data_IF_118647566832
#
_entry.id   IF_118647566832
#
_cell.length_a   1.000
_cell.length_b   1.000
_cell.length_c   1.000
_cell.angle_alpha   90.00
_cell.angle_beta   90.00
_cell.angle_gamma   90.00
#
_symmetry.space_group_name_H-M   'P 1'
#
loop_
_entity.id
_entity.type
_entity.pdbx_description
1 polymer ?
#
# COMPACT_ATOMS: atom_id res chain seq x y z
N UNK A 1 7.72 -35.09 23.90
CA UNK A 1 8.54 -34.33 25.29
C UNK A 1 7.54 -32.38 25.21
N UNK A 2 6.58 -32.42 25.60
CA UNK A 2 5.72 -31.43 26.14
C UNK A 2 6.57 -30.85 27.27
N UNK A 3 6.52 -29.15 27.68
CA UNK A 3 6.93 -28.41 28.84
C UNK A 3 7.99 -27.86 28.41
N UNK A 4 8.32 -26.63 27.99
CA UNK A 4 9.10 -25.84 27.87
C UNK A 4 9.05 -24.30 27.06
N UNK A 5 7.71 -23.97 27.42
CA UNK A 5 7.70 -22.38 26.04
C UNK A 5 6.53 -21.63 27.02
N UNK A 6 6.53 -21.71 28.08
CA UNK A 6 5.55 -21.01 29.23
C UNK A 6 6.57 -20.26 29.98
N UNK A 7 7.62 -19.37 29.99
CA UNK A 7 8.23 -18.23 30.68
C UNK A 7 8.59 -16.94 30.43
N UNK A 8 7.86 -16.74 29.07
CA UNK A 8 7.63 -15.15 28.82
C UNK A 8 6.83 -14.94 27.69
N UNK A 9 5.39 -14.88 28.72
CA UNK A 9 4.82 -13.72 28.33
C UNK A 9 3.89 -13.24 29.79
N UNK A 10 4.10 -13.16 30.90
CA UNK A 10 3.56 -12.63 32.02
C UNK A 10 3.78 -11.65 32.44
N UNK A 11 4.50 -10.04 31.78
CA UNK A 11 5.02 -9.43 32.15
C UNK A 11 4.59 -7.95 31.13
N UNK A 12 3.84 -8.03 30.36
CA UNK A 12 2.67 -7.24 29.54
C UNK A 12 0.90 -7.28 29.63
N UNK A 13 0.79 -7.51 30.63
CA UNK A 13 -0.55 -8.37 31.97
C UNK A 13 -0.71 -7.28 32.30
N UNK A 14 -0.73 -5.65 32.27
CA UNK A 14 -1.30 -4.64 33.39
C UNK A 14 -0.94 -3.43 32.42
N UNK A 15 -1.57 -3.27 31.81
CA UNK A 15 -1.28 -1.89 30.97
C UNK A 15 -3.00 -1.87 30.71
N UNK A 16 -3.97 -1.18 31.37
CA UNK A 16 -5.62 -0.47 30.69
C UNK A 16 -5.13 0.05 30.02
N UNK A 17 -4.21 0.17 28.97
CA UNK A 17 -4.19 1.05 27.41
C UNK A 17 -6.01 0.82 27.17
N UNK A 18 -6.68 1.83 27.34
CA UNK A 18 -8.01 2.03 27.40
C UNK A 18 -8.37 1.85 25.36
N UNK A 19 -8.80 0.78 25.60
CA UNK A 19 -9.09 0.38 24.35
C UNK A 19 -10.36 1.37 23.26
N UNK A 20 -9.69 2.70 23.03
CA UNK A 20 -10.49 3.73 22.41
C UNK A 20 -10.51 3.31 21.02
N UNK A 21 -11.66 2.81 20.22
CA UNK A 21 -11.69 2.14 19.67
C UNK A 21 -11.69 3.42 18.02
N UNK A 22 -10.30 2.97 17.57
CA UNK A 22 -9.63 3.76 16.47
C UNK A 22 -10.82 4.30 15.57
N UNK A 23 -11.45 5.36 16.10
CA UNK A 23 -12.25 6.19 15.02
C UNK A 23 -11.62 6.29 13.54
N UNK A 24 -12.72 5.98 12.46
CA UNK A 24 -12.50 6.08 10.88
C UNK A 24 -12.92 7.16 10.61
N UNK A 25 -12.18 7.66 9.18
CA UNK A 25 -12.39 8.97 9.08
C UNK A 25 -13.95 9.15 8.42
N UNK A 26 -13.88 10.65 8.21
CA UNK A 26 -15.33 10.50 7.62
C UNK A 26 -15.59 9.95 6.60
N UNK A 27 -14.74 9.91 5.61
CA UNK A 27 -15.55 9.31 4.48
C UNK A 27 -15.28 7.91 4.21
N UNK A 28 -14.86 7.04 4.56
CA UNK A 28 -15.10 6.21 5.25
C UNK A 28 -16.38 5.41 5.62
N UNK A 29 -16.73 6.67 7.31
CA UNK A 29 -17.85 6.19 7.82
C UNK A 29 -19.19 6.75 6.49
N UNK A 30 -18.73 7.88 5.28
CA UNK A 30 -20.03 8.21 4.58
C UNK A 30 -19.97 6.93 3.56
N UNK A 31 -18.99 6.26 3.17
CA UNK A 31 -19.07 4.85 2.37
C UNK A 31 -19.61 3.51 3.27
N UNK A 32 -19.71 3.72 4.41
CA UNK A 32 -20.46 2.89 4.98
C UNK A 32 -21.53 3.26 5.13
N UNK A 33 -21.98 4.68 5.47
CA UNK A 33 -23.21 5.12 5.34
C UNK A 33 -24.30 4.66 4.08
N UNK A 34 -23.46 5.18 3.20
CA UNK A 34 -24.13 4.67 1.42
C UNK A 34 -24.54 2.87 1.47
N UNK A 35 -23.72 2.21 1.94
CA UNK A 35 -23.55 1.09 2.00
C UNK A 35 -25.09 0.30 2.55
N UNK A 36 -24.89 1.11 3.58
CA UNK A 36 -26.23 0.82 4.68
C UNK A 36 -27.39 1.46 4.17
N UNK A 37 -28.08 2.34 3.19
CA UNK A 37 -28.58 2.85 2.52
C UNK A 37 -29.24 2.25 1.38
N UNK A 38 -27.86 1.71 0.83
CA UNK A 38 -28.53 0.68 -0.11
C UNK A 38 -28.79 -0.50 -0.32
N UNK A 39 -28.84 -0.76 0.87
CA UNK A 39 -29.07 -2.35 1.50
C UNK A 39 -30.17 -2.27 2.74
N UNK A 40 -30.60 -0.98 2.90
CA UNK A 40 -31.85 -0.74 3.77
C UNK A 40 -33.24 -1.60 3.95
N UNK A 41 -33.52 -2.09 2.71
CA UNK A 41 -35.10 -2.41 1.82
C UNK A 41 -34.23 -4.50 2.34
N UNK A 42 -33.18 -4.68 2.66
CA UNK A 42 -33.04 -5.94 3.43
C UNK A 42 -31.92 -5.98 4.99
N UNK A 43 -32.89 -5.76 5.89
CA UNK A 43 -31.86 -5.03 7.18
C UNK A 43 -31.43 -6.14 8.01
N UNK A 44 -31.53 -7.72 7.95
CA UNK A 44 -30.98 -8.61 7.87
C UNK A 44 -29.81 -9.67 6.92
N UNK A 45 -29.51 -8.48 5.49
CA UNK A 45 -28.53 -9.13 5.00
C UNK A 45 -27.56 -8.82 5.79
N UNK A 46 -26.12 -9.51 5.40
CA UNK A 46 -24.75 -9.20 5.69
C UNK A 46 -24.06 -7.96 5.39
N UNK A 47 -24.49 -7.66 4.63
CA UNK A 47 -23.90 -6.10 3.97
C UNK A 47 -24.50 -5.23 5.07
N UNK A 48 -25.75 -4.79 5.35
CA UNK A 48 -26.15 -3.74 6.23
C UNK A 48 -25.90 -4.40 7.60
N UNK A 49 -25.87 -5.54 8.21
CA UNK A 49 -25.61 -5.56 9.36
C UNK A 49 -23.73 -5.42 9.56
N UNK A 50 -23.11 -6.29 8.92
CA UNK A 50 -21.56 -5.43 8.67
C UNK A 50 -21.52 -3.99 8.70
N UNK A 51 -21.78 -3.11 7.64
CA UNK A 51 -21.43 -2.10 7.54
C UNK A 51 -22.15 -1.23 8.79
N UNK A 52 -23.35 -1.47 9.23
CA UNK A 52 -23.75 -1.01 11.19
C UNK A 52 -22.82 -1.52 11.81
N UNK A 53 -22.40 -2.21 12.10
CA UNK A 53 -21.52 -2.42 13.06
C UNK A 53 -20.50 -1.98 12.81
N UNK A 54 -19.76 -1.85 11.87
CA UNK A 54 -18.37 -0.70 11.63
C UNK A 54 -18.88 0.56 11.90
N UNK A 55 -19.92 1.10 11.77
CA UNK A 55 -20.16 2.52 12.00
C UNK A 55 -20.47 2.73 13.17
N UNK A 56 -21.42 1.63 14.11
CA UNK A 56 -21.62 1.82 15.44
C UNK A 56 -20.32 2.19 16.63
N UNK A 57 -19.26 1.18 15.85
CA UNK A 57 -17.88 1.16 16.34
C UNK A 57 -17.38 2.19 16.60
N UNK A 58 -17.21 2.56 14.94
CA UNK A 58 -15.84 3.55 14.27
C UNK A 58 -16.09 4.48 14.14
N UNK A 59 -17.42 5.24 13.98
CA UNK A 59 -18.27 6.33 13.07
C UNK A 59 -18.67 7.46 14.44
N UNK A 60 -18.50 7.50 16.13
CA UNK A 60 -18.79 8.74 16.44
C UNK A 60 -18.14 9.81 16.63
N UNK A 61 -16.57 10.10 16.36
CA UNK A 61 -16.06 11.37 16.32
C UNK A 61 -15.31 11.00 15.11
N UNK A 62 -15.95 11.19 13.91
CA UNK A 62 -14.85 10.72 12.55
C UNK A 62 -13.70 11.35 12.34
N UNK A 63 -12.63 10.90 12.26
CA UNK A 63 -11.49 11.82 11.60
C UNK A 63 -12.06 12.56 10.08
N UNK A 64 -12.05 14.00 10.23
CA UNK A 64 -11.87 15.02 9.20
C UNK A 64 -10.81 14.52 8.11
N UNK A 65 -11.50 14.91 6.71
CA UNK A 65 -10.72 15.19 5.48
C UNK A 65 -9.40 15.79 6.38
N UNK A 66 -8.20 16.03 5.89
CA UNK A 66 -7.33 16.96 5.83
C UNK A 66 -7.77 18.24 5.10
N UNK A 67 -7.99 19.45 5.17
CA UNK A 67 -8.13 20.72 4.46
C UNK A 67 -7.23 20.57 3.59
N UNK A 68 -7.89 20.00 2.49
CA UNK A 68 -6.80 20.51 0.90
C UNK A 68 -7.97 21.11 0.26
N UNK A 69 -7.22 22.64 0.18
CA UNK A 69 -8.13 23.75 -0.25
C UNK A 69 -8.38 22.72 -2.14
N UNK A 70 -9.62 22.12 -2.21
CA UNK A 70 -10.31 22.15 -3.56
C UNK A 70 -9.74 23.39 -4.59
N UNK A 71 -8.80 23.20 -5.47
CA UNK A 71 -8.08 23.72 -5.77
C UNK A 71 -9.12 23.10 -7.28
N UNK A 72 -10.02 24.02 -7.78
CA UNK A 72 -10.67 23.94 -9.18
C UNK A 72 -10.23 24.79 -9.81
N UNK A 73 -8.65 24.70 -10.25
CA UNK A 73 -7.96 25.63 -11.09
C UNK A 73 -7.33 24.87 -12.73
N UNK A 74 -8.68 24.77 -13.17
CA UNK A 74 -8.22 24.68 -15.03
C UNK A 74 -8.42 26.16 -15.57
N UNK A 75 -8.68 27.39 -14.96
CA UNK A 75 -8.80 28.33 -15.79
C UNK A 75 -7.48 29.43 -15.03
N UNK A 76 -6.51 29.96 -15.52
CA UNK A 76 -4.93 30.68 -15.23
C UNK A 76 -5.12 31.58 -14.54
N UNK A 77 -5.04 32.09 -13.32
CA UNK A 77 -4.57 33.16 -12.60
C UNK A 77 -3.36 33.56 -11.77
N UNK A 78 -3.04 34.43 -12.47
CA UNK A 78 -1.60 34.87 -12.07
C UNK A 78 -0.80 35.04 -10.73
N UNK A 79 0.21 34.35 -10.29
CA UNK A 79 0.45 34.28 -8.83
C UNK A 79 0.94 35.90 -7.64
N UNK A 80 0.27 35.42 -6.60
CA UNK A 80 0.51 36.49 -5.88
C UNK A 80 1.33 35.42 -4.40
N UNK A 81 2.41 35.67 -4.20
CA UNK A 81 3.22 35.00 -3.12
C UNK A 81 3.03 36.08 -1.68
N UNK A 82 2.85 35.28 -0.34
CA UNK A 82 3.10 35.61 0.77
C UNK A 82 3.92 34.11 1.66
N UNK A 83 4.84 34.95 1.82
CA UNK A 83 6.17 34.51 2.71
C UNK A 83 5.92 33.34 3.86
N UNK A 84 6.65 32.77 4.03
CA UNK A 84 7.35 31.31 4.99
C UNK A 84 7.82 32.36 6.33
N UNK A 85 7.72 32.13 7.22
CA UNK A 85 7.74 32.20 8.60
C UNK A 85 8.61 31.39 9.33
N UNK A 86 10.05 31.19 9.24
CA UNK A 86 10.34 29.80 9.74
C UNK A 86 10.93 30.47 11.09
N UNK A 87 11.07 30.17 12.44
CA UNK A 87 11.16 30.52 13.39
C UNK A 87 12.18 29.27 14.07
N UNK A 88 13.59 29.76 13.62
CA UNK A 88 15.13 28.65 14.38
C UNK A 88 15.12 29.10 15.32
N UNK A 89 15.29 28.14 16.61
CA UNK A 89 15.96 28.55 17.80
C UNK A 89 17.20 28.15 18.04
N UNK A 90 18.50 28.81 17.79
CA UNK A 90 19.83 28.73 18.02
C UNK A 90 19.55 28.81 19.46
N UNK A 91 20.80 27.28 19.97
CA UNK A 91 21.58 27.22 21.08
C UNK A 91 22.37 27.07 21.06
N UNK A 92 23.82 27.62 21.21
CA UNK A 92 25.11 27.38 21.17
C UNK A 92 25.62 27.94 22.33
N UNK A 93 27.04 27.87 22.71
CA UNK A 93 27.14 27.02 24.01
C UNK A 93 27.81 27.80 25.21
N UNK A 94 27.84 27.40 26.72
CA UNK A 94 28.26 28.08 27.55
C UNK A 94 29.44 27.37 27.92
N UNK A 95 31.03 27.75 27.91
CA UNK A 95 31.87 27.78 28.16
C UNK A 95 31.69 28.34 30.02
N UNK A 96 32.28 27.88 30.71
CA UNK A 96 32.87 27.72 32.40
C UNK A 96 33.87 27.01 32.06
N UNK A 97 35.16 27.74 31.98
CA UNK A 97 36.55 27.55 32.53
C UNK A 97 36.91 28.06 33.79
N UNK A 98 36.96 27.67 34.92
CA UNK A 98 37.34 28.03 36.17
C UNK A 98 38.53 27.23 35.97
N UNK A 99 39.88 28.25 36.51
CA UNK A 99 41.04 27.19 36.62
C UNK A 99 41.01 27.30 38.42
N UNK A 100 41.68 26.09 39.06
CA UNK A 100 41.86 26.34 40.37
C UNK A 100 43.35 25.28 40.14
N UNK A 101 44.24 25.76 40.47
CA UNK A 101 45.81 25.12 41.00
C UNK A 101 45.34 24.48 41.84
N UNK A 102 45.97 23.40 41.74
CA UNK A 102 46.32 22.45 43.33
C UNK A 102 47.61 21.69 42.58
N UNK A 103 48.16 21.71 43.82
CA UNK A 103 50.33 21.31 43.95
C UNK A 103 50.59 19.68 43.04
N UNK A 104 51.92 20.18 42.98
CA UNK A 104 52.62 19.05 42.78
C UNK A 104 52.79 18.46 43.82
N UNK A 105 52.62 17.43 43.94
CA UNK A 105 53.45 16.33 44.88
C UNK A 105 54.86 15.43 44.48
N UNK A 106 55.90 15.63 45.14
CA UNK A 106 57.05 15.36 44.61
C UNK A 106 57.35 13.91 43.95
N UNK A 107 58.56 13.74 43.47
CA UNK A 107 58.48 12.51 42.37
C UNK A 107 58.90 11.41 43.46
N UNK A 108 58.18 10.74 43.60
CA UNK A 108 58.39 9.20 43.76
C UNK A 108 58.92 8.27 42.93
N UNK A 109 60.38 7.91 43.18
CA UNK A 109 60.71 6.98 42.47
C UNK A 109 60.50 6.28 41.98
N UNK A 110 60.26 6.07 40.69
CA UNK A 110 60.06 4.18 40.17
C UNK A 110 60.62 3.31 40.42
N UNK A 111 59.39 2.33 41.29
CA UNK A 111 59.72 1.13 41.81
C UNK A 111 60.23 0.33 40.71
N UNK A 112 61.48 -0.49 40.43
CA UNK A 112 61.46 -1.41 39.07
C UNK A 112 60.22 -2.16 39.12
N UNK A 113 60.15 -1.86 37.72
CA UNK A 113 58.77 -2.49 37.23
C UNK A 113 58.96 -4.21 37.11
N UNK A 114 58.17 -4.47 37.95
CA UNK A 114 58.46 -6.28 38.11
C UNK A 114 58.33 -6.63 36.36
N UNK A 115 59.63 -7.29 36.32
CA UNK A 115 59.28 -7.89 34.54
C UNK A 115 58.35 -8.39 34.52
N UNK A 116 57.46 -8.16 33.29
CA UNK A 116 56.44 -8.45 33.09
C UNK A 116 56.42 -10.30 33.35
N UNK A 117 55.60 -10.69 33.46
CA UNK A 117 54.98 -12.41 33.35
C UNK A 117 54.87 -12.83 32.10
N UNK A 118 55.84 -13.58 32.07
CA UNK A 118 55.88 -14.41 30.76
C UNK A 118 54.18 -14.31 30.17
N UNK A 119 53.12 -15.04 30.66
CA UNK A 119 52.15 -14.97 30.43
C UNK A 119 51.45 -13.61 30.38
N UNK A 120 51.93 -12.40 30.34
CA UNK A 120 51.28 -11.00 30.60
C UNK A 120 51.90 -10.45 29.10
N UNK A 121 53.03 -10.79 28.54
CA UNK A 121 53.75 -10.62 27.02
C UNK A 121 53.17 -11.29 26.09
N UNK A 122 52.79 -12.62 26.57
CA UNK A 122 51.88 -13.61 25.82
C UNK A 122 50.33 -12.74 25.13
N UNK A 123 49.62 -12.38 26.62
CA UNK A 123 48.59 -11.95 26.14
C UNK A 123 48.25 -10.57 25.47
N UNK A 124 49.56 -9.74 25.48
CA UNK A 124 49.28 -8.49 25.30
C UNK A 124 49.67 -9.15 23.65
N UNK A 125 50.41 -9.30 23.18
CA UNK A 125 50.60 -9.76 21.78
C UNK A 125 49.78 -10.70 20.85
N UNK A 126 49.01 -11.44 22.04
CA UNK A 126 47.84 -12.11 21.09
C UNK A 126 46.34 -10.80 20.81
N UNK A 127 45.80 -10.57 22.10
CA UNK A 127 44.41 -9.75 22.45
C UNK A 127 44.62 -9.14 21.20
N UNK A 128 45.16 -8.04 20.95
CA UNK A 128 44.89 -7.50 19.64
C UNK A 128 44.81 -8.05 17.64
N UNK A 129 45.65 -9.60 17.92
CA UNK A 129 45.17 -10.31 16.93
C UNK A 129 43.62 -10.78 17.21
N UNK A 130 43.68 -11.86 18.36
CA UNK A 130 42.29 -12.10 18.92
C UNK A 130 40.88 -10.97 18.57
N UNK A 131 41.21 -9.72 18.84
CA UNK A 131 40.25 -8.98 18.73
C UNK A 131 39.67 -8.40 17.21
N UNK A 132 40.99 -8.43 16.16
CA UNK A 132 40.82 -8.21 14.83
C UNK A 132 40.15 -9.07 14.43
N UNK A 133 40.47 -10.39 14.19
CA UNK A 133 39.83 -11.50 13.83
C UNK A 133 38.71 -11.70 14.64
N UNK A 134 38.06 -11.40 15.40
CA UNK A 134 36.49 -11.66 16.22
C UNK A 134 35.92 -10.58 15.75
N UNK A 135 36.32 -9.16 15.32
CA UNK A 135 35.60 -7.99 14.75
C UNK A 135 35.65 -9.07 13.00
N UNK A 136 36.26 -9.33 12.43
CA UNK A 136 36.20 -9.61 10.94
C UNK A 136 35.06 -10.27 11.21
N UNK A 137 35.00 -11.65 12.10
CA UNK A 137 33.68 -12.29 12.62
C UNK A 137 32.75 -11.73 12.61
N UNK A 138 32.74 -11.41 13.48
CA UNK A 138 31.10 -10.51 14.04
C UNK A 138 30.87 -9.41 12.95
N UNK A 139 31.74 -9.16 12.08
CA UNK A 139 31.18 -8.08 10.37
C UNK A 139 30.47 -9.30 9.33
N UNK A 140 31.00 -10.44 9.64
CA UNK A 140 30.70 -11.56 8.53
C UNK A 140 28.90 -11.83 8.95
N UNK A 141 29.25 -12.37 10.16
CA UNK A 141 27.82 -12.96 11.02
C UNK A 141 26.63 -11.83 10.71
N UNK A 142 27.38 -10.44 11.04
CA UNK A 142 26.09 -9.46 10.91
C UNK A 142 26.25 -9.34 8.60
N UNK A 143 26.76 -9.49 8.12
CA UNK A 143 26.78 -9.28 6.51
C UNK A 143 25.63 -10.21 6.20
N UNK A 144 26.25 -11.49 6.73
CA UNK A 144 25.35 -13.12 6.20
C UNK A 144 23.56 -12.48 6.94
N UNK A 145 23.85 -12.14 8.17
CA UNK A 145 22.12 -11.98 9.01
C UNK A 145 21.46 -10.80 7.87
N UNK A 146 22.25 -9.83 7.68
CA UNK A 146 21.66 -8.91 6.86
C UNK A 146 21.16 -9.47 5.38
N UNK A 147 21.36 -10.20 4.44
CA UNK A 147 21.55 -10.95 3.80
C UNK A 147 20.21 -11.95 3.68
N UNK A 148 20.53 -12.62 4.94
CA UNK A 148 19.26 -13.34 4.89
C UNK A 148 17.69 -12.99 5.28
N UNK A 149 17.64 -11.38 6.24
CA UNK A 149 16.87 -10.66 6.53
C UNK A 149 16.38 -10.69 4.96
N UNK A 150 17.38 -9.83 3.98
CA UNK A 150 16.95 -9.06 3.23
C UNK A 150 16.05 -10.44 2.09
N UNK A 151 16.54 -11.58 2.28
CA UNK A 151 15.90 -12.63 1.26
C UNK A 151 14.83 -13.32 1.55
N UNK A 152 14.91 -13.30 3.22
CA UNK A 152 13.65 -13.32 3.89
C UNK A 152 12.27 -12.31 3.33
N UNK A 153 12.56 -10.86 3.17
CA UNK A 153 12.05 -9.87 3.12
C UNK A 153 11.48 -9.56 1.47
N UNK A 154 12.41 -10.02 0.63
CA UNK A 154 12.21 -10.18 -0.70
C UNK A 154 11.03 -11.43 -1.04
N UNK A 155 11.26 -12.50 -0.53
CA UNK A 155 10.57 -13.88 -0.76
C UNK A 155 9.02 -13.48 0.14
N UNK A 156 9.21 -12.47 0.96
CA UNK A 156 8.06 -12.24 1.40
C UNK A 156 7.21 -11.27 0.42
N UNK A 157 7.82 -10.29 -0.37
CA UNK A 157 7.14 -8.74 -0.45
C UNK A 157 7.43 -8.89 -2.26
N UNK A 158 7.79 -10.17 -2.33
CA UNK A 158 8.53 -9.79 -3.89
C UNK A 158 7.32 -9.70 -4.77
N UNK A 159 6.01 -10.49 -4.51
CA UNK A 159 5.10 -10.89 -5.22
C UNK A 159 4.22 -9.64 -5.64
N UNK A 160 3.93 -8.56 -4.23
CA UNK A 160 3.21 -7.07 -4.49
C UNK A 160 4.54 -6.40 -5.01
N UNK A 161 5.60 -6.49 -5.05
CA UNK A 161 6.80 -5.65 -5.78
C UNK A 161 6.20 -5.68 -6.94
N UNK A 162 6.41 -6.94 -7.88
CA UNK A 162 6.21 -7.45 -8.84
C UNK A 162 4.25 -6.47 -9.42
N UNK A 163 4.24 -6.97 -8.75
CA UNK A 163 2.12 -6.18 -9.19
C UNK A 163 2.77 -4.59 -8.99
N UNK A 164 2.88 -4.49 -7.96
CA UNK A 164 2.91 -2.69 -8.31
C UNK A 164 3.76 -1.93 -9.53
N UNK A 165 5.01 -2.47 -9.93
CA UNK A 165 5.72 -2.25 -11.17
C UNK A 165 4.53 -2.31 -12.39
N UNK A 166 3.76 -3.19 -12.30
CA UNK A 166 2.74 -3.76 -14.05
C UNK A 166 1.94 -2.25 -13.47
N UNK A 167 1.06 -2.21 -12.71
CA UNK A 167 -0.01 -1.25 -12.02
C UNK A 167 1.25 0.27 -12.54
N UNK A 168 2.49 0.50 -12.37
CA UNK A 168 2.96 1.65 -12.55
C UNK A 168 3.27 1.75 -14.05
N UNK A 169 3.51 1.15 -14.47
CA UNK A 169 4.08 0.51 -15.99
C UNK A 169 2.17 1.23 -17.01
N UNK A 170 1.25 0.42 -16.55
CA UNK A 170 -0.12 0.81 -17.13
C UNK A 170 -0.10 2.61 -16.69
N UNK A 171 -0.32 2.81 -15.15
CA UNK A 171 -0.21 4.80 -15.01
C UNK A 171 0.20 5.35 -15.87
N UNK A 172 1.65 5.14 -16.05
CA UNK A 172 2.28 5.89 -17.23
C UNK A 172 1.91 5.69 -18.40
N UNK A 173 1.66 4.63 -19.01
CA UNK A 173 1.01 4.75 -20.81
C UNK A 173 -0.19 5.72 -20.59
N UNK A 174 -1.10 5.07 -19.33
CA UNK A 174 -2.26 6.15 -19.47
C UNK A 174 -2.34 7.40 -19.45
N UNK A 175 -1.38 7.86 -18.58
CA UNK A 175 -1.43 10.05 -17.98
C UNK A 175 -0.42 10.08 -20.17
N UNK A 176 0.46 9.31 -20.66
CA UNK A 176 1.02 9.81 -21.62
C UNK A 176 -0.16 9.53 -22.85
N UNK A 177 -0.92 9.10 -23.00
CA UNK A 177 -1.80 8.77 -24.07
C UNK A 177 -3.08 8.96 -23.73
N UNK A 178 -3.42 9.44 -22.81
CA UNK A 178 -4.82 9.74 -22.52
C UNK A 178 -5.03 11.53 -22.45
N UNK A 179 -6.40 12.07 -22.62
CA UNK A 179 -6.09 13.42 -22.64
C UNK A 179 -6.03 13.85 -20.98
N UNK A 180 -5.49 14.85 -20.88
CA UNK A 180 -5.33 15.25 -19.32
C UNK A 180 -6.67 15.66 -18.24
N UNK A 181 -7.65 15.67 -18.85
CA UNK A 181 -9.23 15.90 -18.44
C UNK A 181 -9.48 14.38 -17.97
N UNK A 182 -9.23 13.00 -18.03
CA UNK A 182 -9.71 11.91 -17.55
C UNK A 182 -8.65 12.29 -16.34
N UNK A 183 -9.78 11.56 -15.38
CA UNK A 183 -9.16 11.32 -14.13
C UNK A 183 -8.88 9.61 -13.59
N UNK A 184 -7.83 9.89 -13.22
CA UNK A 184 -7.26 8.55 -12.69
C UNK A 184 -7.12 8.02 -11.36
N UNK A 185 -7.68 6.67 -11.03
CA UNK A 185 -7.93 6.61 -9.27
C UNK A 185 -7.22 4.88 -9.24
N UNK A 186 -5.97 5.02 -8.37
CA UNK A 186 -5.28 3.80 -8.42
C UNK A 186 -5.36 3.04 -6.90
N UNK A 187 -5.23 1.90 -7.09
CA UNK A 187 -5.46 0.73 -6.00
C UNK A 187 -6.56 1.26 -5.03
N UNK A 188 -7.98 0.88 -5.26
CA UNK A 188 -9.11 1.84 -4.80
C UNK A 188 -10.02 0.72 -4.45
N UNK A 189 -10.33 1.23 -2.84
CA UNK A 189 -10.72 -0.41 -2.52
C UNK A 189 -12.24 0.43 -2.04
N UNK A 190 -12.72 -0.61 -2.75
CA UNK A 190 -14.50 0.05 -2.59
C UNK A 190 -15.38 -1.27 -2.06
N UNK A 191 -16.41 -0.99 -1.34
CA UNK A 191 -17.61 -2.04 -0.86
C UNK A 191 -18.34 -2.51 -2.41
N UNK A 192 -18.24 -3.99 -2.22
CA UNK A 192 -19.08 -4.51 -3.13
C UNK A 192 -20.08 -5.30 -2.58
N UNK A 193 -21.00 -6.15 -3.15
CA UNK A 193 -21.83 -6.59 -2.53
C UNK A 193 -21.57 -7.80 -1.60
N UNK A 194 -22.50 -8.82 -1.02
CA UNK A 194 -22.59 -9.10 -0.20
C UNK A 194 -21.58 -9.09 1.16
N UNK A 195 -21.69 -8.08 1.80
CA UNK A 195 -20.43 -6.93 2.35
C UNK A 195 -19.07 -6.80 2.48
N UNK A 196 -18.69 -7.67 1.40
CA UNK A 196 -17.48 -7.78 0.60
C UNK A 196 -16.76 -6.67 0.20
N UNK A 197 -15.43 -6.25 0.46
CA UNK A 197 -14.67 -5.11 -0.32
C UNK A 197 -13.48 -5.84 -1.73
N UNK A 198 -13.63 -4.74 -2.85
CA UNK A 198 -12.75 -5.27 -3.69
C UNK A 198 -11.65 -4.04 -3.98
N UNK A 199 -10.51 -4.46 -4.09
CA UNK A 199 -9.70 -3.40 -4.20
C UNK A 199 -9.46 -3.77 -6.14
N UNK A 200 -9.52 -2.39 -6.91
CA UNK A 200 -9.37 -2.29 -8.10
C UNK A 200 -7.90 -1.49 -8.28
N UNK A 201 -7.05 -1.73 -9.28
CA UNK A 201 -5.83 -1.75 -9.52
C UNK A 201 -5.86 -0.30 -10.06
N UNK A 202 -6.39 -0.41 -11.02
CA UNK A 202 -6.68 1.54 -11.83
C UNK A 202 -8.22 1.80 -12.25
N UNK A 203 -8.71 2.56 -12.04
CA UNK A 203 -9.76 3.26 -13.12
C UNK A 203 -9.68 4.74 -13.54
N UNK A 204 -10.53 4.40 -14.34
CA UNK A 204 -10.46 5.88 -15.20
C UNK A 204 -11.49 6.07 -15.76
N UNK A 205 -12.08 7.42 -15.40
CA UNK A 205 -13.09 8.60 -15.10
C UNK A 205 -12.85 9.39 -16.26
N UNK A 206 -13.94 9.11 -17.52
CA UNK A 206 -13.85 10.11 -18.27
C UNK A 206 -15.33 10.71 -19.25
N UNK A 207 -15.35 11.55 -19.81
CA UNK A 207 -16.82 11.90 -20.75
C UNK A 207 -17.17 10.66 -21.64
N UNK A 208 -16.68 9.63 -22.02
CA UNK A 208 -17.04 8.35 -22.77
C UNK A 208 -16.79 7.05 -22.17
N UNK A 209 -16.83 6.73 -20.34
CA UNK A 209 -17.13 6.09 -20.02
C UNK A 209 -16.16 5.65 -18.45
N UNK A 210 -16.91 4.89 -18.19
CA UNK A 210 -15.74 3.80 -16.88
C UNK A 210 -14.98 3.02 -17.46
N UNK A 211 -13.35 3.24 -17.15
CA UNK A 211 -12.63 2.18 -17.56
C UNK A 211 -12.21 1.60 -16.15
N UNK A 212 -12.19 0.43 -15.87
CA UNK A 212 -12.19 -0.19 -15.02
C UNK A 212 -11.19 -1.53 -15.20
N UNK A 213 -9.90 -1.38 -15.03
CA UNK A 213 -8.26 -1.97 -15.10
C UNK A 213 -7.64 -3.06 -14.73
N UNK A 214 -7.95 -4.37 -14.53
CA UNK A 214 -7.03 -4.90 -13.38
C UNK A 214 -5.72 -5.43 -14.53
N UNK A 215 -5.15 -5.18 -13.64
CA UNK A 215 -3.68 -5.82 -14.15
C UNK A 215 -2.61 -6.98 -13.87
N UNK A 216 -2.35 -8.00 -14.51
CA UNK A 216 -1.65 -9.14 -14.38
C UNK A 216 0.11 -9.05 -15.02
N UNK A 217 0.88 -8.29 -13.81
CA UNK A 217 2.01 -8.41 -14.45
C UNK A 217 2.99 -10.21 -14.24
N UNK A 218 2.69 -10.85 -14.63
CA UNK A 218 2.45 -12.16 -15.17
C UNK A 218 3.89 -11.85 -16.48
N UNK A 219 5.27 -13.23 -16.07
CA UNK A 219 5.66 -13.73 -17.35
C UNK A 219 5.98 -15.20 -17.69
N UNK A 220 5.97 -15.38 -18.71
CA UNK A 220 5.82 -16.87 -19.18
C UNK A 220 4.35 -17.04 -20.00
N UNK A 221 4.04 -18.49 -20.47
CA UNK A 221 2.66 -19.04 -21.28
C UNK A 221 1.26 -18.69 -20.47
N UNK A 222 0.78 -18.24 -20.69
CA UNK A 222 -0.93 -18.41 -20.40
C UNK A 222 -1.82 -19.10 -20.99
N UNK A 223 -1.92 -20.29 -20.40
CA UNK A 223 -3.20 -21.14 -20.35
C UNK A 223 -4.68 -21.20 -19.40
N UNK A 224 -5.97 -20.62 -20.05
CA UNK A 224 -7.10 -20.38 -19.90
C UNK A 224 -7.88 -20.15 -20.76
N UNK A 225 -9.35 -20.13 -20.39
CA UNK A 225 -10.18 -19.93 -21.25
C UNK A 225 -11.46 -18.64 -21.17
N UNK A 226 -12.04 -17.93 -21.36
CA UNK A 226 -12.98 -16.70 -21.30
C UNK A 226 -13.73 -17.32 -19.34
N UNK A 227 -14.33 -18.51 -19.75
CA UNK A 227 -15.51 -19.07 -19.06
C UNK A 227 -15.04 -20.03 -17.59
N UNK A 228 -13.44 -19.87 -17.72
CA UNK A 228 -12.73 -20.92 -16.51
C UNK A 228 -12.33 -20.16 -15.57
N UNK A 229 -12.79 -20.71 -14.18
CA UNK A 229 -12.82 -19.89 -13.41
C UNK A 229 -11.36 -19.39 -12.67
N UNK A 230 -10.14 -20.33 -13.40
CA UNK A 230 -8.98 -20.10 -13.06
C UNK A 230 -7.96 -20.22 -14.61
N UNK A 231 -7.25 -19.45 -14.06
CA UNK A 231 -6.41 -19.30 -15.29
C UNK A 231 -4.67 -19.84 -14.88
N UNK A 232 -3.76 -20.17 -15.71
CA UNK A 232 -2.54 -20.86 -15.33
C UNK A 232 -1.45 -20.17 -15.91
N UNK A 233 -0.68 -19.71 -15.17
CA UNK A 233 1.10 -19.13 -15.79
C UNK A 233 2.35 -20.52 -15.52
N UNK A 234 2.50 -20.47 -16.64
CA UNK A 234 3.76 -21.21 -16.99
C UNK A 234 5.28 -20.40 -17.17
N UNK A 235 5.91 -20.97 -16.50
CA UNK A 235 7.39 -20.45 -16.34
C UNK A 235 8.10 -21.41 -16.24
N UNK A 236 9.27 -21.82 -17.68
CA UNK A 236 9.85 -22.99 -17.72
C UNK A 236 9.01 -24.45 -17.09
N UNK A 237 9.73 -25.10 -15.64
CA UNK A 237 9.18 -26.06 -15.18
C UNK A 237 8.11 -25.75 -14.31
N UNK A 238 7.91 -24.16 -13.97
CA UNK A 238 7.03 -23.98 -12.69
C UNK A 238 5.27 -23.66 -13.20
N UNK A 239 4.62 -24.07 -12.62
CA UNK A 239 3.27 -23.55 -13.01
C UNK A 239 2.35 -23.17 -11.90
N UNK A 240 1.62 -22.16 -11.72
CA UNK A 240 1.21 -21.50 -10.68
C UNK A 240 -0.52 -21.45 -11.68
N UNK A 241 -1.53 -21.25 -10.45
CA UNK A 241 -2.93 -21.41 -11.03
C UNK A 241 -3.24 -19.84 -10.43
N UNK A 242 -4.08 -19.23 -11.44
CA UNK A 242 -4.51 -18.17 -10.12
C UNK A 242 -6.11 -17.66 -11.12
N UNK A 243 -6.96 -17.14 -10.30
CA UNK A 243 -8.10 -16.52 -10.19
C UNK A 243 -8.20 -15.87 -11.73
N UNK A 244 -9.58 -16.27 -12.70
CA UNK A 244 -9.67 -16.02 -14.33
C UNK A 244 -9.71 -14.09 -14.00
N UNK A 245 -8.98 -13.73 -14.45
CA UNK A 245 -8.73 -11.87 -14.16
C UNK A 245 -10.20 -11.07 -14.65
N UNK A 246 -10.81 -11.84 -15.59
CA UNK A 246 -12.01 -11.42 -16.08
C UNK A 246 -13.65 -11.81 -15.13
N UNK A 247 -13.10 -12.57 -14.21
CA UNK A 247 -14.52 -12.60 -13.38
C UNK A 247 -13.70 -11.80 -11.78
N UNK A 248 -12.50 -11.47 -11.76
CA UNK A 248 -11.84 -10.84 -10.59
C UNK A 248 -12.13 -9.21 -11.04
N UNK A 249 -12.24 -8.95 -12.58
CA UNK A 249 -12.35 -7.41 -12.75
C UNK A 249 -14.28 -7.42 -13.06
N UNK A 250 -15.16 -8.32 -13.25
CA UNK A 250 -16.50 -8.57 -13.48
C UNK A 250 -16.42 -8.19 -11.86
N UNK A 251 -16.36 -8.62 -10.52
CA UNK A 251 -16.81 -8.02 -9.29
C UNK A 251 -15.90 -6.87 -9.24
N UNK A 252 -15.48 -6.01 -9.75
CA UNK A 252 -14.67 -4.56 -9.64
C UNK A 252 -15.65 -4.00 -10.34
N UNK A 253 -15.92 -4.12 -11.91
CA UNK A 253 -17.11 -3.26 -12.42
C UNK A 253 -18.44 -3.52 -11.57
N UNK A 254 -19.02 -4.35 -10.93
CA UNK A 254 -20.27 -4.29 -10.58
C UNK A 254 -20.12 -3.62 -9.44
N UNK A 255 -18.89 -3.10 -8.25
CA UNK A 255 -18.94 -2.58 -7.47
C UNK A 255 -18.49 -1.27 -7.72
N UNK A 256 -18.21 -0.65 -8.90
CA UNK A 256 -17.94 0.85 -9.20
C UNK A 256 -19.28 0.98 -9.65
N UNK A 257 -20.17 0.01 -10.57
CA UNK A 257 -21.43 0.83 -11.10
C UNK A 257 -22.47 1.06 -9.63
N UNK A 258 -22.15 0.21 -8.37
CA UNK A 258 -22.81 0.40 -7.48
C UNK A 258 -22.30 1.83 -6.68
N UNK A 259 -20.90 2.08 -6.75
CA UNK A 259 -20.72 3.10 -5.95
C UNK A 259 -21.42 4.35 -6.94
N UNK A 260 -21.25 4.53 -8.07
CA UNK A 260 -21.49 5.29 -8.72
C UNK A 260 -23.20 5.14 -9.05
N UNK A 261 -23.83 4.30 -8.93
CA UNK A 261 -25.43 4.39 -8.94
C UNK A 261 -26.10 4.66 -10.57
N UNK A 262 -24.94 3.87 -11.27
CA UNK A 262 -25.15 3.18 -12.47
C UNK A 262 -26.21 1.68 -12.50
N UNK A 263 -26.98 2.11 -13.07
CA UNK A 263 -28.53 1.13 -13.26
C UNK A 263 -28.96 1.10 -14.93
N UNK A 264 -29.77 0.08 -15.19
CA UNK A 264 -30.17 -0.48 -16.25
C UNK A 264 -28.96 0.64 -17.81
N UNK A 265 -29.19 1.14 -18.77
CA UNK A 265 -28.38 1.26 -19.74
C UNK A 265 -27.32 2.07 -19.38
N UNK A 266 -27.33 2.65 -18.56
CA UNK A 266 -26.33 3.24 -17.95
C UNK A 266 -25.33 2.80 -17.67
N UNK A 267 -25.31 1.19 -16.90
CA UNK A 267 -24.24 -0.03 -16.46
C UNK A 267 -23.53 -0.25 -17.77
N UNK A 268 -23.63 0.03 -19.06
CA UNK A 268 -23.13 -0.22 -20.10
C UNK A 268 -21.70 1.03 -20.41
N UNK A 269 -21.88 1.53 -19.95
CA UNK A 269 -20.53 2.84 -19.62
C UNK A 269 -19.21 2.36 -18.80
N UNK A 270 -19.33 1.54 -18.35
CA UNK A 270 -18.65 0.61 -17.43
C UNK A 270 -17.86 -0.67 -18.26
N UNK A 271 -16.89 -0.16 -18.69
CA UNK A 271 -15.88 -0.63 -19.60
C UNK A 271 -14.88 -1.40 -18.67
N UNK A 272 -14.80 -3.25 -18.43
CA UNK A 272 -13.97 -4.08 -17.95
C UNK A 272 -12.70 -4.08 -18.78
N UNK A 273 -11.39 -3.97 -18.49
CA UNK A 273 -10.18 -3.98 -19.30
C UNK A 273 -8.98 -4.84 -18.25
N UNK A 274 -8.65 -6.08 -19.11
CA UNK A 274 -7.67 -6.98 -18.33
C UNK A 274 -6.49 -6.28 -19.31
N UNK A 275 -5.40 -6.01 -18.28
CA UNK A 275 -3.96 -5.55 -19.17
C UNK A 275 -2.89 -6.55 -18.57
N UNK A 276 -2.29 -7.01 -19.30
CA UNK A 276 -1.38 -8.25 -19.10
C UNK A 276 0.05 -7.19 -19.51
N UNK A 277 1.17 -8.12 -18.87
CA UNK A 277 3.09 -7.58 -19.26
C UNK A 277 3.26 -8.17 -20.43
N UNK A 278 3.85 -7.61 -21.13
CA UNK A 278 4.33 -7.91 -22.76
C UNK A 278 5.05 -9.32 -22.48
N UNK A 279 5.70 -9.39 -21.29
CA UNK A 279 6.36 -10.91 -20.93
C UNK A 279 5.44 -11.79 -20.85
N UNK A 280 4.20 -11.92 -20.88
CA UNK A 280 3.51 -12.66 -20.89
C UNK A 280 3.11 -13.46 -22.27
N UNK A 281 2.67 -14.39 -22.76
CA UNK A 281 2.15 -14.61 -23.94
C UNK A 281 1.41 -16.22 -24.01
N UNK A 282 0.33 -15.60 -24.66
CA UNK A 282 -1.49 -16.28 -24.53
C UNK A 282 -1.25 -17.77 -25.49
N UNK A 283 -1.25 -18.77 -24.87
CA UNK A 283 -1.85 -20.30 -25.44
C UNK A 283 -2.63 -20.11 -26.08
N UNK A 284 -4.05 -19.17 -25.83
CA UNK A 284 -5.50 -19.39 -26.47
C UNK A 284 -5.48 -18.03 -27.16
N UNK A 285 -7.04 -17.99 -27.85
CA UNK A 285 -7.57 -16.60 -28.41
C UNK A 285 -7.82 -15.61 -27.09
N UNK A 286 -6.87 -14.57 -27.58
CA UNK A 286 -6.86 -13.68 -26.26
C UNK A 286 -8.55 -12.95 -26.40
N UNK A 287 -9.33 -12.82 -25.54
CA UNK A 287 -10.79 -12.47 -25.47
C UNK A 287 -10.95 -10.74 -25.38
N UNK A 288 -11.75 -10.41 -26.36
CA UNK A 288 -11.45 -8.73 -26.92
C UNK A 288 -11.21 -7.79 -25.79
N UNK A 289 -11.56 -7.68 -24.70
CA UNK A 289 -11.35 -6.67 -23.23
C UNK A 289 -10.17 -7.32 -22.79
N UNK A 290 -9.37 -8.31 -23.36
CA UNK A 290 -7.81 -8.71 -22.90
C UNK A 290 -6.38 -7.91 -23.49
N UNK A 291 -5.83 -7.67 -22.95
CA UNK A 291 -4.78 -6.81 -24.13
C UNK A 291 -3.61 -6.78 -23.18
N UNK A 292 -2.44 -6.02 -23.97
CA UNK A 292 -1.49 -5.75 -23.41
C UNK A 292 -0.97 -4.25 -22.87
N UNK A 293 -0.38 -4.06 -21.56
CA UNK A 293 -0.59 -2.64 -20.72
C UNK A 293 -0.19 -1.54 -22.07
N UNK A 294 0.68 -1.63 -23.02
CA UNK A 294 0.99 -0.55 -24.00
C UNK A 294 0.06 -0.11 -25.09
N UNK A 295 -1.57 -1.31 -24.84
CA UNK A 295 -2.75 -1.52 -26.03
C UNK A 295 -3.62 -0.28 -25.21
N UNK A 296 -3.20 -0.14 -23.99
CA UNK A 296 -4.19 0.15 -23.12
C UNK A 296 -5.30 1.56 -23.24
N UNK A 297 -4.06 2.40 -23.37
CA UNK A 297 -4.38 3.81 -24.03
C UNK A 297 -5.20 3.84 -25.20
N UNK A 298 -4.35 3.37 -26.38
CA UNK A 298 -4.88 2.97 -27.43
C UNK A 298 -5.80 2.86 -27.59
N UNK A 299 -6.76 1.61 -26.50
CA UNK A 299 -8.26 0.89 -26.68
C UNK A 299 -9.32 2.47 -25.92
N UNK A 300 -9.12 2.82 -25.13
CA UNK A 300 -9.42 3.83 -24.35
C UNK A 300 -9.92 4.91 -24.94
N UNK A 301 -8.59 5.34 -26.21
CA UNK A 301 -9.32 6.54 -27.31
C UNK A 301 -10.11 6.28 -28.85
N UNK A 302 -10.70 4.88 -28.57
CA UNK A 302 -11.88 4.54 -29.09
C UNK A 302 -13.47 4.65 -29.09
N UNK A 303 -13.11 5.23 -27.89
CA UNK A 303 -14.45 5.28 -27.24
C UNK A 303 -14.30 7.34 -27.25
N UNK A 304 -15.56 7.66 -28.06
CA UNK A 304 -15.77 8.91 -28.52
C UNK A 304 -17.22 9.36 -28.46
N UNK A 305 -18.12 8.99 -28.35
CA UNK A 305 -19.35 9.16 -27.56
C UNK A 305 -19.65 9.31 -26.88
N UNK A 306 -19.76 10.99 -26.28
CA UNK A 306 -19.86 11.15 -24.73
C UNK A 306 -21.00 10.24 -24.25
N UNK A 307 -20.87 10.23 -22.63
CA UNK A 307 -22.00 9.01 -22.45
C UNK A 307 -22.66 9.82 -20.92
N UNK A 308 -21.75 10.59 -20.45
CA UNK A 308 -21.84 11.61 -19.37
C UNK A 308 -21.82 12.91 -19.40
N UNK A 309 -22.78 13.73 -18.42
CA UNK A 309 -22.57 15.49 -18.62
C UNK A 309 -21.54 15.82 -17.63
N UNK A 310 -21.35 16.59 -17.76
CA UNK A 310 -20.58 17.30 -16.61
C UNK A 310 -20.82 17.53 -14.80
N UNK A 311 -22.45 17.40 -15.13
CA UNK A 311 -22.60 16.89 -13.57
C UNK A 311 -22.58 15.77 -13.06
N UNK A 312 -22.98 14.89 -13.79
CA UNK A 312 -22.59 13.33 -13.64
C UNK A 312 -20.79 13.23 -13.13
N UNK A 313 -19.92 13.64 -14.08
CA UNK A 313 -18.92 13.45 -14.13
C UNK A 313 -18.42 13.94 -12.57
N UNK A 314 -18.78 15.20 -12.27
CA UNK A 314 -18.73 16.00 -10.64
C UNK A 314 -18.74 14.69 -9.81
N UNK A 315 -20.49 14.93 -9.98
CA UNK A 315 -20.58 13.46 -8.80
C UNK A 315 -19.95 12.44 -8.73
N UNK A 316 -19.66 11.59 -9.80
CA UNK A 316 -18.66 10.69 -9.86
C UNK A 316 -17.43 10.91 -9.04
N UNK A 317 -16.75 11.97 -9.73
CA UNK A 317 -15.39 12.21 -8.75
C UNK A 317 -15.71 12.67 -7.48
N UNK A 318 -16.48 13.09 -7.29
CA UNK A 318 -16.92 13.13 -5.52
C UNK A 318 -16.84 12.22 -4.64
N UNK A 319 -17.62 10.18 -5.28
CA UNK A 319 -18.07 9.38 -4.89
C UNK A 319 -16.57 8.52 -4.36
N UNK A 320 -15.72 8.91 -5.87
CA UNK A 320 -14.53 8.20 -6.14
C UNK A 320 -13.55 8.85 -5.11
N UNK A 321 -13.45 10.25 -4.91
CA UNK A 321 -12.25 10.60 -3.66
C UNK A 321 -12.55 10.62 -2.67
N UNK A 322 -13.86 10.66 -2.03
CA UNK A 322 -14.25 9.74 -0.79
C UNK A 322 -13.99 8.64 -0.50
N UNK A 323 -13.87 7.73 -1.63
CA UNK A 323 -13.50 5.94 -1.50
C UNK A 323 -12.01 6.15 -1.43
N UNK A 324 -11.06 7.25 -2.14
CA UNK A 324 -9.72 7.49 -1.53
C UNK A 324 -9.49 7.99 -0.85
N UNK A 325 -9.81 8.59 -0.10
CA UNK A 325 -9.74 9.47 1.62
C UNK A 325 -9.98 8.47 2.36
N UNK A 326 -10.69 7.07 2.21
CA UNK A 326 -11.26 6.52 3.33
C UNK A 326 -10.39 4.94 3.11
N UNK A 327 -9.66 4.67 1.93
CA UNK A 327 -8.57 3.79 1.82
C UNK A 327 -8.33 3.05 2.77
N UNK A 328 -7.49 3.61 3.84
CA UNK A 328 -6.37 3.48 4.53
C UNK A 328 -7.38 2.40 5.40
N UNK A 329 -8.66 2.97 5.76
CA UNK A 329 -10.13 2.12 6.78
C UNK A 329 -10.37 0.92 5.37
N UNK A 330 -11.13 1.43 4.81
CA UNK A 330 -11.42 0.08 3.59
C UNK A 330 -10.34 -1.11 3.34
N UNK A 331 -9.59 -0.98 3.27
CA UNK A 331 -8.24 -1.70 3.08
C UNK A 331 -7.81 -2.28 4.24
N UNK A 332 -7.87 -2.19 5.37
CA UNK A 332 -8.08 -2.65 6.45
C UNK A 332 -9.12 -3.72 6.33
N UNK A 333 -10.77 -3.44 6.41
CA UNK A 333 -12.33 -4.33 6.18
C UNK A 333 -11.43 -5.25 4.86
N UNK A 334 -11.09 -5.12 3.94
CA UNK A 334 -10.65 -5.79 3.01
C UNK A 334 -9.73 -7.09 2.69
N UNK A 335 -9.24 -6.76 4.11
CA UNK A 335 -7.80 -7.75 4.61
C UNK A 335 -8.63 -8.44 5.31
N UNK A 336 -8.83 -8.48 6.20
CA UNK A 336 -9.81 -8.97 7.51
C UNK A 336 -11.12 -10.03 6.75
N UNK A 337 -11.86 -9.65 5.54
CA UNK A 337 -12.17 -10.59 4.95
C UNK A 337 -11.72 -11.89 4.56
N UNK A 338 -10.12 -11.76 4.14
CA UNK A 338 -9.26 -13.30 4.00
C UNK A 338 -8.84 -13.59 4.97
N UNK A 339 -9.43 -13.38 6.46
CA UNK A 339 -8.38 -13.82 7.73
C UNK A 339 -9.20 -15.17 8.46
N UNK A 340 -10.58 -15.17 7.92
CA UNK A 340 -11.13 -16.54 8.60
C UNK A 340 -11.35 -17.75 7.62
#
# INVERSE_FOLDING_TARGET
MRWMRFTLPLLLLISPLAFGQKQYTQAACLLLQHQMAQFAHQPNSHNYQSAKRELDNHCQNPIPAPVKDLVLTNIPAKPVTVSSVKNTVTTQPANSAVAVKAAVPPPVKPTPAASPKPADVLSALFAPVLAFFGGILAMLLLFTAILVILALVLGRYGARIKGALGEWALHRVLVSELPASYQHYRNLVIPAEKGDFTEVDHLVLSPFGVFVIEVKNYRGWIFGAEKQPQWTVQRFRSKHQFMNPLHQNYKHTEAVKQLLGLTGKDSDTVHSIVAFSLRAEFKFPMPQNVMYIDLVGDYINRFTQPCFCDEQLRQFSARLNMAKAGKKVLRKLHKQQFDY
#
